data_IF_944033021049
#
_entry.id   IF_944033021049
#
_cell.length_a   1.000
_cell.length_b   1.000
_cell.length_c   1.000
_cell.angle_alpha   90.00
_cell.angle_beta   90.00
_cell.angle_gamma   90.00
#
_symmetry.space_group_name_H-M   'P 1'
#
loop_
_entity.id
_entity.type
_entity.pdbx_description
1 polymer ?
#
# COMPACT_ATOMS: atom_id res chain seq x y z
N UNK A 1 14.48 7.92 11.72
CA UNK A 1 14.12 7.93 10.49
C UNK A 1 15.21 7.27 9.84
N UNK A 2 14.99 6.84 8.43
CA UNK A 2 16.55 6.79 7.70
C UNK A 2 15.86 6.94 6.70
N UNK A 3 16.92 8.39 5.93
CA UNK A 3 16.42 9.32 5.10
C UNK A 3 17.48 8.82 4.11
N UNK A 4 16.91 8.82 2.48
CA UNK A 4 17.71 7.70 1.50
C UNK A 4 17.36 8.56 0.15
N UNK A 5 17.68 9.41 -0.56
CA UNK A 5 17.76 10.30 -1.85
C UNK A 5 17.54 8.72 -2.75
N UNK A 6 16.81 8.34 -4.02
CA UNK A 6 16.80 6.91 -4.82
C UNK A 6 16.27 7.87 -6.34
N UNK A 7 16.87 7.33 -7.41
CA UNK A 7 16.46 7.46 -8.50
C UNK A 7 15.19 6.89 -9.21
N UNK A 8 14.63 7.03 -9.92
CA UNK A 8 13.29 6.23 -10.75
C UNK A 8 14.24 5.07 -11.16
N UNK A 9 13.70 3.80 -10.99
CA UNK A 9 14.00 2.05 -10.79
C UNK A 9 14.88 1.92 -9.84
N UNK A 10 15.32 2.59 -8.79
CA UNK A 10 16.14 2.46 -8.06
C UNK A 10 15.02 1.85 -6.85
N UNK A 11 15.48 0.60 -5.76
CA UNK A 11 14.75 -0.01 -4.97
C UNK A 11 15.30 0.50 -3.53
N UNK A 12 14.71 0.31 -2.54
CA UNK A 12 14.47 -0.21 -1.15
C UNK A 12 14.12 -1.04 -0.39
N UNK A 13 14.66 -1.91 0.36
CA UNK A 13 14.47 -3.47 0.99
C UNK A 13 14.33 -2.96 2.14
N UNK A 14 13.22 -3.35 3.00
CA UNK A 14 13.01 -3.34 4.48
C UNK A 14 12.55 -4.76 5.23
N UNK A 15 13.33 -4.76 6.00
CA UNK A 15 13.32 -6.47 6.30
C UNK A 15 13.89 -7.15 5.32
N UNK A 16 13.56 -8.57 5.02
CA UNK A 16 14.05 -9.28 3.90
C UNK A 16 12.72 -9.18 2.69
N UNK A 17 11.33 -8.90 2.95
CA UNK A 17 10.82 -9.40 1.80
C UNK A 17 10.14 -8.16 1.37
N UNK A 18 10.15 -7.39 1.74
CA UNK A 18 9.27 -5.35 1.52
C UNK A 18 10.29 -5.04 0.75
N UNK A 19 9.90 -4.74 -0.80
CA UNK A 19 10.69 -3.77 -1.57
C UNK A 19 9.94 -2.86 -2.25
N UNK A 20 10.62 -1.53 -2.16
CA UNK A 20 9.94 -0.07 -1.78
C UNK A 20 10.51 0.23 -3.64
N UNK A 21 10.00 0.40 -4.96
CA UNK A 21 10.40 0.69 -6.07
C UNK A 21 9.69 2.51 -5.95
N UNK A 22 11.10 3.11 -6.53
CA UNK A 22 10.32 4.29 -7.10
C UNK A 22 10.40 4.14 -8.85
N UNK A 23 8.62 4.18 -8.59
CA UNK A 23 8.50 3.94 -10.29
C UNK A 23 8.75 5.15 -11.52
N UNK A 24 8.29 6.18 -10.65
CA UNK A 24 8.35 7.94 -11.48
C UNK A 24 8.46 8.94 -10.58
N UNK A 25 9.03 10.22 -10.97
CA UNK A 25 9.29 11.38 -10.08
C UNK A 25 8.58 12.38 -11.44
N UNK A 26 7.80 13.15 -11.17
CA UNK A 26 7.13 13.86 -11.55
C UNK A 26 5.97 15.11 -10.72
N UNK A 27 6.52 16.14 -11.91
CA UNK A 27 5.29 17.31 -10.84
C UNK A 27 5.56 17.84 -9.42
N UNK A 28 6.81 17.74 -9.00
CA UNK A 28 6.54 17.25 -7.20
C UNK A 28 6.19 16.21 -6.61
N UNK A 29 5.65 15.05 -7.42
CA UNK A 29 5.31 14.12 -6.83
C UNK A 29 5.92 12.70 -7.09
N UNK A 30 6.15 11.37 -6.25
CA UNK A 30 6.71 10.44 -6.46
C UNK A 30 5.78 9.24 -6.94
N UNK A 31 5.64 8.57 -7.48
CA UNK A 31 5.26 7.24 -7.37
C UNK A 31 5.98 6.01 -7.18
N UNK A 32 5.24 5.70 -6.08
CA UNK A 32 6.15 4.39 -5.41
C UNK A 32 5.39 3.04 -5.70
N UNK A 33 5.65 1.97 -6.04
CA UNK A 33 5.66 0.67 -6.19
C UNK A 33 6.29 -0.03 -4.53
N UNK A 34 5.27 -0.61 -3.72
CA UNK A 34 5.39 -1.42 -3.09
C UNK A 34 5.32 -3.03 -3.19
N UNK A 35 5.77 -3.98 -2.95
CA UNK A 35 6.00 -5.52 -2.59
C UNK A 35 6.16 -6.02 -1.70
N UNK A 36 4.92 -6.82 -0.80
CA UNK A 36 5.24 -7.32 0.44
C UNK A 36 4.43 -8.71 -0.09
N UNK A 37 4.79 -9.63 1.39
CA UNK A 37 4.18 -10.84 0.98
C UNK A 37 2.93 -11.13 1.61
N UNK A 38 2.29 -12.27 1.01
CA UNK A 38 0.86 -12.42 1.44
C UNK A 38 0.71 -12.42 3.20
N UNK A 39 -0.70 -11.58 3.30
CA UNK A 39 -0.28 -11.46 4.83
C UNK A 39 0.31 -10.01 4.97
N UNK A 40 0.98 -9.84 4.72
CA UNK A 40 1.59 -7.76 5.20
C UNK A 40 0.48 -6.93 4.72
N UNK A 41 -0.27 -6.18 5.17
CA UNK A 41 -1.55 -5.45 4.91
C UNK A 41 -0.29 -4.10 4.19
N UNK A 42 -0.71 -3.24 2.92
CA UNK A 42 -0.35 -2.45 2.88
C UNK A 42 -0.86 -1.09 2.46
N UNK A 43 -1.10 -0.45 3.68
CA UNK A 43 -2.72 1.05 3.59
C UNK A 43 -1.55 2.33 3.23
N UNK A 44 -2.25 2.75 2.93
CA UNK A 44 -2.02 4.60 2.83
C UNK A 44 -2.33 5.19 4.08
N UNK A 45 -1.31 6.19 4.72
CA UNK A 45 -1.15 6.57 6.47
C UNK A 45 -2.71 6.69 6.42
N UNK A 46 -3.74 7.54 6.30
CA UNK A 46 -4.31 8.85 6.38
C UNK A 46 -5.75 7.17 6.29
N UNK A 47 -5.72 5.82 6.01
CA UNK A 47 -6.92 5.26 6.12
C UNK A 47 -6.78 4.29 7.34
N UNK A 48 -5.69 4.50 8.54
CA UNK A 48 -5.19 3.83 9.49
C UNK A 48 -6.62 4.10 10.43
N UNK A 49 -6.94 5.28 10.20
CA UNK A 49 -7.99 5.38 11.20
C UNK A 49 -9.44 5.28 10.84
N UNK A 50 -9.69 4.85 9.42
CA UNK A 50 -11.16 4.49 9.24
C UNK A 50 -11.33 3.26 9.90
N UNK A 51 -12.50 3.18 10.35
CA UNK A 51 -13.08 2.28 11.13
C UNK A 51 -13.20 0.95 9.99
N UNK A 52 -13.19 0.01 10.44
CA UNK A 52 -13.45 -1.01 9.19
C UNK A 52 -14.50 -0.84 8.24
N UNK A 53 -14.91 -0.56 7.04
CA UNK A 53 -16.23 -0.36 6.57
C UNK A 53 -16.86 -2.16 6.47
N UNK A 54 -17.51 -2.37 7.68
CA UNK A 54 -18.36 -3.96 7.79
C UNK A 54 -19.16 -4.00 6.01
N UNK A 55 -18.32 -4.82 5.16
CA UNK A 55 -19.25 -5.05 3.98
C UNK A 55 -20.28 -5.86 4.51
N UNK A 56 -21.74 -4.97 4.70
CA UNK A 56 -22.82 -5.79 5.13
C UNK A 56 -22.77 -6.60 3.68
N UNK A 57 -22.36 -7.85 4.32
CA UNK A 57 -23.01 -9.07 2.99
C UNK A 57 -24.97 -8.62 3.31
N UNK A 58 -24.93 -8.17 2.11
CA UNK A 58 -27.15 -7.94 2.56
C UNK A 58 -27.01 -9.44 1.77
N UNK A 59 -28.06 -10.20 2.59
CA UNK A 59 -28.57 -10.93 2.78
C UNK A 59 -29.86 -10.67 1.98
N UNK A 60 -29.79 -10.42 0.74
CA UNK A 60 -31.00 -10.62 0.19
C UNK A 60 -30.80 -12.20 -0.88
N UNK A 61 -31.32 -13.20 0.41
CA UNK A 61 -32.56 -14.21 -0.77
C UNK A 61 -33.06 -15.41 0.62
N UNK A 62 -34.39 -14.59 0.55
CA UNK A 62 -35.01 -15.19 0.92
C UNK A 62 -36.27 -14.84 1.54
N UNK A 63 -37.11 -14.44 -0.18
CA UNK A 63 -38.92 -14.02 0.35
C UNK A 63 -39.41 -14.85 -1.46
N UNK A 64 -40.04 -16.12 -1.36
CA UNK A 64 -41.05 -16.07 -2.21
C UNK A 64 -40.53 -17.46 -3.08
#
# INVERSE_FOLDING_TARGET
>A
MLVLSRKVGERIVVANDIRITVVRISGGGVRIGIEAPDGTPVVREELLNAPPVSVRSDETNSRT
#
